data_IF_267868741192
#
_entry.id   IF_267868741192
#
_cell.length_a   1.000
_cell.length_b   1.000
_cell.length_c   1.000
_cell.angle_alpha   90.00
_cell.angle_beta   90.00
_cell.angle_gamma   90.00
#
_symmetry.space_group_name_H-M   'P 1'
#
loop_
_entity.id
_entity.type
_entity.pdbx_description
1 polymer ?
#
# COMPACT_ATOMS: atom_id res chain seq x y z
N UNK A 1 17.32 -3.42 -32.21
CA UNK A 1 18.08 -2.36 -31.27
C UNK A 1 19.21 -3.30 -31.05
N UNK A 2 20.54 -2.25 -31.04
CA UNK A 2 21.96 -3.05 -30.53
C UNK A 2 22.07 -2.40 -28.88
N UNK A 3 22.31 -3.55 -27.85
CA UNK A 3 22.38 -3.60 -27.00
C UNK A 3 23.90 -2.48 -27.05
N UNK A 4 23.63 -1.48 -25.83
CA UNK A 4 24.54 -0.72 -25.94
C UNK A 4 25.99 -0.92 -24.82
N UNK A 5 25.36 -1.50 -23.55
CA UNK A 5 25.99 -1.55 -22.35
C UNK A 5 25.35 -2.40 -21.12
N UNK A 6 26.07 -2.92 -20.89
CA UNK A 6 24.77 -3.98 -19.56
C UNK A 6 25.78 -3.33 -18.07
N UNK A 7 24.84 -2.80 -17.31
CA UNK A 7 25.25 -3.13 -15.61
C UNK A 7 23.95 -2.12 -14.77
N UNK A 8 24.34 -1.59 -13.51
CA UNK A 8 23.35 -1.14 -13.01
C UNK A 8 23.14 0.22 -13.14
N UNK A 9 21.69 0.27 -13.27
CA UNK A 9 21.35 2.01 -13.04
C UNK A 9 20.78 2.43 -11.88
N UNK A 10 21.22 3.28 -11.43
CA UNK A 10 20.36 4.41 -9.92
C UNK A 10 18.77 4.62 -10.45
N UNK A 11 18.14 4.08 -9.48
CA UNK A 11 16.65 4.03 -9.53
C UNK A 11 16.15 5.45 -10.23
N UNK A 12 16.63 6.55 -9.94
CA UNK A 12 16.27 7.82 -10.88
C UNK A 12 16.17 8.04 -11.93
N UNK A 13 17.29 7.31 -12.51
CA UNK A 13 18.08 7.46 -14.22
C UNK A 13 16.52 6.14 -14.78
N UNK A 14 16.24 5.17 -13.94
CA UNK A 14 15.24 4.02 -14.43
C UNK A 14 14.26 4.98 -14.47
N UNK A 15 13.63 5.55 -13.64
CA UNK A 15 12.27 6.02 -13.84
C UNK A 15 12.12 6.91 -14.50
N UNK A 16 13.22 8.13 -14.89
CA UNK A 16 13.42 9.40 -16.02
C UNK A 16 13.18 8.02 -17.37
N UNK A 17 14.20 7.29 -17.69
CA UNK A 17 13.86 6.52 -18.67
C UNK A 17 12.90 5.90 -19.19
N UNK A 18 12.18 5.26 -17.95
CA UNK A 18 10.65 4.95 -18.12
C UNK A 18 9.45 6.35 -18.26
N UNK A 19 10.25 6.77 -18.05
CA UNK A 19 8.64 8.67 -18.48
C UNK A 19 9.44 9.11 -19.72
N UNK A 20 10.10 8.51 -20.25
CA UNK A 20 10.28 8.51 -21.60
C UNK A 20 10.80 10.00 -22.37
N UNK A 21 11.33 10.25 -21.27
CA UNK A 21 12.03 12.08 -21.38
C UNK A 21 13.25 11.88 -21.71
N UNK A 22 13.98 10.53 -21.54
CA UNK A 22 15.77 10.74 -21.31
C UNK A 22 15.87 10.45 -23.09
N UNK A 23 16.94 11.72 -23.25
CA UNK A 23 17.39 11.48 -24.44
C UNK A 23 18.84 10.60 -24.40
N UNK A 24 19.13 9.71 -25.33
CA UNK A 24 21.27 9.20 -25.07
C UNK A 24 21.83 9.34 -26.28
N UNK A 25 23.03 10.36 -25.41
CA UNK A 25 23.91 10.70 -26.36
C UNK A 25 25.35 9.76 -26.19
N UNK A 26 26.48 9.11 -27.53
CA UNK A 26 28.28 8.53 -27.48
C UNK A 26 28.48 9.83 -27.34
N UNK A 27 29.65 9.65 -26.07
CA UNK A 27 30.68 10.45 -26.26
C UNK A 27 32.26 9.96 -26.35
N UNK A 28 32.25 9.65 -27.54
CA UNK A 28 33.55 8.08 -27.59
C UNK A 28 32.83 7.44 -27.84
N UNK A 29 34.02 6.38 -27.83
CA UNK A 29 33.85 5.11 -27.36
C UNK A 29 33.26 4.16 -26.78
N UNK A 30 33.81 5.31 -25.31
CA UNK A 30 33.95 4.66 -23.91
C UNK A 30 33.15 5.13 -23.06
N UNK A 31 31.76 6.26 -23.28
CA UNK A 31 30.88 7.20 -22.65
C UNK A 31 29.54 7.03 -23.27
N UNK A 32 28.41 6.90 -22.38
CA UNK A 32 27.26 7.41 -23.07
C UNK A 32 27.00 8.15 -21.81
N UNK A 33 26.22 9.22 -22.34
CA UNK A 33 25.28 10.23 -21.86
C UNK A 33 23.95 10.10 -21.87
N UNK A 34 22.83 10.05 -20.59
CA UNK A 34 21.87 10.17 -20.40
C UNK A 34 21.36 12.10 -20.21
N UNK A 35 20.58 12.51 -20.80
CA UNK A 35 20.10 13.77 -20.74
C UNK A 35 18.41 14.03 -20.70
N UNK A 36 18.34 14.37 -19.46
CA UNK A 36 16.92 14.54 -19.21
C UNK A 36 16.32 16.28 -19.50
N UNK A 37 15.39 16.45 -20.49
CA UNK A 37 15.43 17.65 -19.82
C UNK A 37 14.69 18.54 -19.33
N UNK A 38 13.73 17.38 -18.95
CA UNK A 38 12.31 17.91 -17.82
C UNK A 38 13.32 18.28 -16.60
N UNK A 39 14.01 17.34 -16.11
CA UNK A 39 14.94 17.70 -14.82
C UNK A 39 15.95 18.12 -15.02
N UNK A 40 16.00 18.71 -16.16
CA UNK A 40 17.70 19.50 -16.40
C UNK A 40 18.96 18.52 -15.66
N UNK A 41 18.43 17.28 -16.09
CA UNK A 41 19.78 16.45 -15.53
C UNK A 41 20.65 15.68 -16.18
N UNK A 42 21.78 15.67 -16.46
CA UNK A 42 22.66 14.66 -17.23
C UNK A 42 23.32 13.10 -16.45
N UNK A 43 23.18 12.30 -16.93
CA UNK A 43 23.86 10.81 -16.15
C UNK A 43 25.12 10.84 -17.68
N UNK A 44 26.39 10.81 -16.79
CA UNK A 44 27.28 10.06 -18.11
C UNK A 44 28.12 8.93 -17.17
N UNK A 45 27.66 8.17 -17.99
CA UNK A 45 28.07 6.79 -17.80
C UNK A 45 29.53 6.31 -18.44
N UNK A 46 30.91 5.76 -17.60
CA UNK A 46 31.69 5.38 -18.56
C UNK A 46 31.69 3.80 -18.11
N UNK A 47 31.88 3.51 -19.79
CA UNK A 47 32.01 1.82 -19.80
C UNK A 47 33.87 1.63 -19.73
N UNK A 48 33.29 0.46 -18.61
CA UNK A 48 34.70 -0.33 -18.75
C UNK A 48 35.15 -1.07 -20.12
N UNK A 49 35.57 -0.42 -20.74
CA UNK A 49 36.76 -0.93 -21.65
C UNK A 49 37.94 -2.23 -21.95
N UNK A 50 37.04 -3.58 -21.59
CA UNK A 50 38.32 -4.51 -21.16
C UNK A 50 38.84 -4.33 -19.42
N UNK A 51 37.60 -5.12 -18.86
CA UNK A 51 38.57 -5.85 -17.60
C UNK A 51 39.23 -6.40 -18.03
N UNK A 52 40.63 -6.23 -17.24
CA UNK A 52 42.18 -6.70 -17.42
C UNK A 52 42.95 -7.33 -18.59
N UNK A 53 41.87 -7.09 -19.95
CA UNK A 53 42.86 -7.68 -20.99
C UNK A 53 41.86 -8.60 -21.37
N UNK A 54 40.77 -8.97 -20.91
CA UNK A 54 40.26 -10.51 -21.27
C UNK A 54 39.15 -10.17 -21.93
N UNK A 55 38.92 -10.74 -22.82
CA UNK A 55 37.57 -10.77 -24.00
C UNK A 55 36.23 -10.37 -23.46
N UNK A 56 35.19 -9.79 -24.01
CA UNK A 56 34.07 -9.16 -23.06
C UNK A 56 32.86 -10.51 -23.48
N UNK A 57 32.97 -11.06 -22.10
CA UNK A 57 31.91 -11.66 -21.93
C UNK A 57 30.29 -11.78 -22.21
N UNK A 58 29.83 -12.99 -23.23
CA UNK A 58 28.72 -12.65 -23.75
C UNK A 58 27.66 -12.72 -22.52
N UNK A 59 26.90 -11.31 -22.78
CA UNK A 59 26.22 -11.24 -21.62
C UNK A 59 24.53 -11.46 -22.21
N UNK A 60 23.77 -12.93 -21.61
CA UNK A 60 22.36 -12.32 -22.32
C UNK A 60 21.83 -11.45 -21.62
N UNK A 61 20.54 -11.12 -22.61
CA UNK A 61 20.02 -10.10 -22.41
C UNK A 61 18.58 -10.39 -22.71
N UNK A 62 17.51 -9.81 -22.39
CA UNK A 62 16.10 -9.73 -23.12
C UNK A 62 15.46 -8.70 -23.06
N UNK A 63 14.69 -8.10 -24.44
CA UNK A 63 14.59 -7.04 -24.98
C UNK A 63 13.33 -6.94 -24.24
N UNK A 64 12.98 -5.80 -23.43
CA UNK A 64 11.69 -5.38 -22.82
C UNK A 64 10.62 -5.15 -23.62
N UNK A 65 10.89 -5.03 -24.85
CA UNK A 65 9.81 -4.57 -26.06
C UNK A 65 9.42 -5.65 -26.34
N UNK A 66 10.14 -6.50 -26.84
CA UNK A 66 10.17 -7.91 -28.11
C UNK A 66 10.26 -9.15 -27.23
N UNK A 67 10.75 -9.35 -26.13
CA UNK A 67 10.55 -10.06 -25.06
C UNK A 67 12.25 -11.30 -25.43
N UNK A 68 12.84 -10.58 -27.27
CA UNK A 68 13.60 -11.47 -27.99
C UNK A 68 14.90 -11.93 -26.40
N UNK A 69 15.52 -12.91 -26.40
CA UNK A 69 16.65 -13.95 -25.44
C UNK A 69 17.76 -13.70 -26.66
N UNK A 70 19.02 -12.55 -26.33
CA UNK A 70 19.96 -12.40 -27.06
C UNK A 70 21.28 -12.50 -26.43
N UNK A 71 22.11 -12.97 -26.91
CA UNK A 71 23.70 -12.57 -26.28
C UNK A 71 24.20 -11.72 -26.93
N UNK A 72 24.67 -10.31 -26.39
CA UNK A 72 26.02 -9.66 -26.96
C UNK A 72 27.14 -9.65 -26.14
N UNK A 73 28.14 -9.25 -26.51
CA UNK A 73 29.02 -9.05 -26.22
C UNK A 73 29.34 -7.40 -26.01
N UNK A 74 29.16 -6.73 -24.96
CA UNK A 74 28.83 -5.68 -24.37
C UNK A 74 29.78 -5.06 -23.57
N UNK A 75 30.36 -4.17 -23.36
CA UNK A 75 30.93 -3.48 -22.31
C UNK A 75 30.47 -2.99 -21.13
N UNK A 76 30.63 -2.92 -19.77
CA UNK A 76 29.64 -3.01 -18.71
C UNK A 76 29.93 -1.69 -18.21
N UNK A 77 29.06 -1.04 -17.65
CA UNK A 77 28.72 0.08 -16.94
C UNK A 77 29.29 0.00 -15.90
N UNK A 78 30.80 0.79 -15.62
CA UNK A 78 31.83 0.98 -14.62
C UNK A 78 31.06 2.30 -13.77
N UNK A 79 31.25 3.44 -13.95
CA UNK A 79 31.39 4.53 -13.43
C UNK A 79 29.90 5.37 -14.00
N UNK A 80 29.26 5.88 -12.82
CA UNK A 80 27.83 6.85 -13.59
C UNK A 80 28.17 8.33 -12.38
N UNK A 81 28.12 8.76 -12.93
CA UNK A 81 28.25 10.33 -12.55
C UNK A 81 27.08 11.25 -12.85
N UNK A 82 26.35 11.74 -12.04
CA UNK A 82 25.31 12.42 -12.17
C UNK A 82 25.51 14.44 -12.01
N UNK A 83 25.24 15.14 -13.15
CA UNK A 83 25.44 15.97 -13.10
C UNK A 83 24.32 16.95 -13.19
N UNK A 84 23.76 17.77 -12.55
CA UNK A 84 22.82 19.26 -12.57
C UNK A 84 23.12 20.02 -14.18
N UNK A 85 22.40 20.53 -15.34
CA UNK A 85 23.43 21.39 -15.95
C UNK A 85 22.43 22.32 -15.74
N UNK A 86 23.08 23.52 -15.31
CA UNK A 86 22.67 24.79 -14.65
C UNK A 86 22.71 25.33 -16.39
N UNK A 87 21.38 25.60 -16.62
CA UNK A 87 20.85 26.34 -17.97
C UNK A 87 21.08 27.69 -17.50
N UNK A 88 22.81 28.11 -17.93
CA UNK A 88 23.34 29.60 -18.27
C UNK A 88 22.96 29.17 -19.55
N UNK A 89 21.57 30.01 -19.64
CA UNK A 89 20.78 30.73 -20.65
C UNK A 89 22.09 31.29 -21.92
N UNK A 90 22.43 30.97 -23.25
CA UNK A 90 23.53 31.76 -23.80
C UNK A 90 22.24 32.78 -24.17
N UNK A 91 22.63 33.98 -24.01
CA UNK A 91 22.75 34.99 -24.65
C UNK A 91 23.95 34.77 -24.86
N UNK A 92 24.03 34.87 -26.38
CA UNK A 92 25.91 35.27 -26.65
C UNK A 92 26.26 36.70 -27.38
N UNK A 93 26.82 37.27 -26.52
CA UNK A 93 27.79 38.00 -25.82
C UNK A 93 28.31 38.88 -27.33
N UNK A 94 28.33 39.41 -27.97
CA UNK A 94 29.50 40.23 -28.19
C UNK A 94 28.71 41.87 -29.00
N UNK A 95 29.21 43.14 -28.59
CA UNK A 95 30.24 43.48 -27.97
C UNK A 95 29.55 44.95 -27.26
N UNK A 96 29.92 45.47 -26.52
CA UNK A 96 30.13 47.06 -26.00
C UNK A 96 30.91 46.97 -24.35
N UNK A 97 32.10 47.15 -24.32
CA UNK A 97 32.52 48.06 -23.04
C UNK A 97 31.55 48.09 -21.55
N UNK A 98 32.71 47.34 -20.79
CA UNK A 98 33.73 47.74 -19.74
C UNK A 98 32.19 48.93 -18.86
N UNK A 99 32.50 48.12 -18.01
CA UNK A 99 32.88 49.10 -16.68
C UNK A 99 32.64 48.16 -15.30
N UNK A 100 33.98 47.88 -14.77
CA UNK A 100 33.96 46.78 -13.16
C UNK A 100 32.95 47.49 -12.09
N UNK A 101 32.58 46.98 -11.55
CA UNK A 101 32.92 47.04 -10.44
C UNK A 101 32.11 45.26 -9.34
N UNK A 102 32.95 45.35 -8.78
CA UNK A 102 32.92 44.00 -7.18
C UNK A 102 31.52 42.82 -7.11
N UNK A 103 31.84 41.91 -6.57
CA UNK A 103 31.16 40.95 -6.59
C UNK A 103 29.90 40.89 -5.48
N UNK A 104 28.80 40.49 -6.18
CA UNK A 104 27.71 40.35 -4.86
C UNK A 104 27.37 38.83 -4.60
N UNK A 105 27.59 38.76 -3.22
CA UNK A 105 27.27 37.19 -2.84
C UNK A 105 25.62 37.18 -3.19
N UNK A 106 25.07 36.59 -3.73
CA UNK A 106 23.76 36.46 -4.19
C UNK A 106 22.79 35.09 -2.91
N UNK A 107 22.86 35.18 -2.09
CA UNK A 107 21.89 34.23 -0.98
C UNK A 107 20.91 34.84 -1.79
N UNK A 108 19.64 33.97 -2.23
CA UNK A 108 18.31 34.08 -2.10
C UNK A 108 17.86 32.73 -2.79
N UNK A 109 17.10 32.00 -1.82
CA UNK A 109 16.80 31.08 -2.09
C UNK A 109 15.12 31.21 -2.47
N UNK A 110 14.68 30.58 -3.48
CA UNK A 110 13.27 30.64 -3.73
C UNK A 110 12.56 30.00 -3.34
N UNK A 111 11.88 30.12 -2.17
CA UNK A 111 10.71 29.23 -1.84
C UNK A 111 9.72 30.48 -1.86
N UNK A 112 8.00 30.17 -2.79
CA UNK A 112 7.29 30.89 -2.70
C UNK A 112 6.72 30.68 -1.59
N UNK A 113 5.77 31.88 -1.10
CA UNK A 113 5.13 32.49 0.09
C UNK A 113 4.34 31.41 0.24
N UNK A 114 4.15 30.38 1.17
CA UNK A 114 3.58 29.46 2.05
C UNK A 114 2.11 30.56 2.22
N UNK A 115 0.94 30.15 1.19
CA UNK A 115 -0.34 30.72 1.30
C UNK A 115 -1.28 30.10 2.86
N UNK A 116 -1.71 30.98 3.46
CA UNK A 116 -2.19 30.72 4.68
C UNK A 116 -3.43 29.74 4.30
N UNK A 117 -4.43 28.80 4.96
CA UNK A 117 -4.97 28.00 4.36
C UNK A 117 -6.57 28.77 4.41
N UNK A 118 -6.66 30.14 5.52
CA UNK A 118 -7.69 30.86 5.32
C UNK A 118 -7.84 31.94 3.92
N UNK A 119 -6.78 32.45 3.55
CA UNK A 119 -6.30 33.37 1.87
C UNK A 119 -6.67 31.46 0.85
N UNK A 120 -6.29 30.63 0.82
CA UNK A 120 -6.43 29.70 -0.12
C UNK A 120 -8.24 29.91 -0.37
N UNK A 121 -8.69 29.05 0.76
CA UNK A 121 -9.90 29.18 0.75
C UNK A 121 -10.78 29.99 0.51
N UNK A 122 -10.79 31.16 0.00
CA UNK A 122 -11.18 32.54 0.09
C UNK A 122 -10.79 32.59 -0.76
N UNK A 123 -9.88 32.48 -2.10
CA UNK A 123 -9.86 32.90 -3.02
C UNK A 123 -9.73 31.95 -4.40
N UNK A 124 -9.82 30.60 -3.91
CA UNK A 124 -10.04 29.42 -4.45
C UNK A 124 -10.95 28.45 -4.48
N UNK A 125 -12.23 29.14 -3.45
CA UNK A 125 -13.30 27.95 -2.85
C UNK A 125 -14.08 27.00 -3.80
N UNK A 126 -14.09 27.38 -5.18
CA UNK A 126 -14.66 26.27 -5.73
C UNK A 126 -13.94 25.29 -6.12
N UNK A 127 -12.38 25.39 -6.23
CA UNK A 127 -11.20 24.29 -6.53
C UNK A 127 -11.27 23.81 -5.61
N UNK A 128 -10.77 24.30 -4.19
CA UNK A 128 -10.93 23.53 -2.64
C UNK A 128 -11.60 22.76 -2.54
N UNK A 129 -13.04 22.93 -2.91
CA UNK A 129 -13.75 21.77 -2.43
C UNK A 129 -13.94 20.85 -3.42
N UNK A 130 -13.99 21.14 -4.90
CA UNK A 130 -13.73 19.42 -5.63
C UNK A 130 -12.56 18.94 -5.43
N UNK A 131 -11.00 19.43 -4.71
CA UNK A 131 -10.00 18.60 -4.11
C UNK A 131 -10.64 17.62 -3.37
N UNK A 132 -11.23 18.32 -2.41
CA UNK A 132 -11.23 17.78 -0.74
C UNK A 132 -12.17 16.58 -1.13
N UNK A 133 -13.29 17.17 -1.81
CA UNK A 133 -14.58 15.41 -2.06
C UNK A 133 -13.77 14.77 -3.14
N UNK A 134 -12.75 14.97 -4.15
CA UNK A 134 -11.97 14.00 -4.55
C UNK A 134 -10.78 13.23 -4.16
N UNK A 135 -10.75 13.87 -2.95
CA UNK A 135 -9.69 13.14 -1.95
C UNK A 135 -10.00 12.22 -0.80
N UNK A 136 -11.21 12.89 -0.27
CA UNK A 136 -11.69 12.54 0.73
C UNK A 136 -12.17 11.04 1.10
N UNK A 137 -12.22 9.91 0.06
CA UNK A 137 -12.46 8.49 0.22
C UNK A 137 -11.00 8.05 0.13
N UNK A 138 -9.95 8.46 -0.41
CA UNK A 138 -9.26 7.93 -0.63
C UNK A 138 -7.37 8.59 -0.88
N UNK A 139 -6.16 8.75 -0.09
CA UNK A 139 -5.43 9.42 -0.84
C UNK A 139 -5.14 8.85 -2.56
N UNK A 140 -4.43 10.03 -2.81
CA UNK A 140 -3.61 10.02 -4.04
C UNK A 140 -2.88 10.54 -4.89
N UNK A 141 -1.85 9.99 -5.83
CA UNK A 141 -0.95 10.09 -6.05
C UNK A 141 -0.58 11.70 -7.11
N UNK A 142 0.78 11.98 -6.81
CA UNK A 142 0.72 13.37 -7.72
C UNK A 142 0.24 13.14 -9.04
N UNK A 143 0.78 12.47 -9.96
CA UNK A 143 0.51 12.32 -11.38
C UNK A 143 -1.40 11.96 -11.38
N UNK A 144 -1.63 11.51 -10.90
CA UNK A 144 -3.35 11.48 -11.13
C UNK A 144 -4.09 12.66 -10.61
N UNK A 145 -3.79 13.33 -9.65
CA UNK A 145 -4.25 14.79 -9.13
C UNK A 145 -3.96 15.51 -10.30
N UNK A 146 -2.95 16.11 -10.84
CA UNK A 146 -2.67 16.56 -12.01
C UNK A 146 -3.22 16.25 -13.73
N UNK A 147 -3.47 15.23 -13.36
CA UNK A 147 -4.39 14.96 -14.58
C UNK A 147 -5.64 14.82 -14.47
N UNK A 148 -6.19 14.82 -12.98
CA UNK A 148 -7.66 14.83 -12.83
C UNK A 148 -8.26 16.54 -13.17
N UNK A 149 -7.25 17.55 -12.56
CA UNK A 149 -7.24 18.94 -12.66
C UNK A 149 -6.49 19.24 -13.46
N UNK A 150 -5.91 18.69 -14.80
CA UNK A 150 -5.39 19.32 -15.82
C UNK A 150 -5.94 20.48 -16.37
N UNK A 151 -7.41 20.73 -16.03
CA UNK A 151 -8.11 22.34 -16.58
C UNK A 151 -7.16 23.44 -15.76
N UNK A 152 -7.30 23.25 -14.78
CA UNK A 152 -6.69 24.10 -13.83
C UNK A 152 -5.08 24.80 -13.46
N UNK A 153 -5.11 26.02 -13.33
CA UNK A 153 -4.03 26.55 -13.24
C UNK A 153 -2.40 25.62 -11.82
N UNK A 154 -1.59 25.13 -12.76
CA UNK A 154 -0.68 23.91 -12.07
C UNK A 154 0.10 24.79 -10.55
N UNK A 155 -0.43 26.11 -10.55
CA UNK A 155 0.57 26.85 -9.29
C UNK A 155 -0.73 27.01 -8.91
N UNK A 156 -1.60 27.46 -8.94
CA UNK A 156 -3.14 27.55 -8.09
C UNK A 156 -3.12 26.15 -7.53
N UNK A 157 -3.44 24.82 -8.43
CA UNK A 157 -3.35 23.25 -7.68
C UNK A 157 -2.44 22.93 -6.78
N UNK A 158 -1.41 23.30 -7.06
CA UNK A 158 -0.03 23.45 -6.05
C UNK A 158 -0.26 23.74 -4.12
N UNK A 159 -0.50 25.39 -5.15
CA UNK A 159 -0.90 25.91 -3.65
C UNK A 159 -2.34 25.45 -3.17
N UNK A 160 -2.94 25.21 -3.54
CA UNK A 160 -4.40 24.44 -2.95
C UNK A 160 -3.82 22.99 -1.87
N UNK A 161 -3.19 22.28 -2.90
CA UNK A 161 -2.70 20.94 -1.99
C UNK A 161 -2.05 21.09 -0.59
N UNK A 162 -0.84 22.08 -1.30
CA UNK A 162 -0.15 22.35 -0.11
C UNK A 162 -0.51 22.76 1.00
N UNK A 163 -2.05 23.95 1.07
CA UNK A 163 -2.69 23.64 1.82
C UNK A 163 -3.67 22.85 2.81
N UNK A 164 -4.70 22.16 2.73
CA UNK A 164 -5.47 21.33 2.76
C UNK A 164 -5.14 19.67 2.59
N UNK A 165 -3.66 19.51 2.41
CA UNK A 165 -3.35 18.17 2.07
C UNK A 165 -1.25 17.63 2.81
N UNK A 166 -1.31 16.44 3.33
CA UNK A 166 -0.01 16.02 3.61
C UNK A 166 0.57 14.94 2.51
N UNK A 167 1.61 14.37 2.19
CA UNK A 167 2.41 13.49 1.85
C UNK A 167 2.26 12.35 2.73
N UNK A 168 1.73 11.30 2.81
CA UNK A 168 1.53 9.96 2.99
C UNK A 168 3.00 9.40 2.90
N UNK A 169 3.52 8.26 3.71
CA UNK A 169 4.42 7.34 3.72
C UNK A 169 4.65 7.14 2.28
N UNK A 170 3.42 6.77 1.40
CA UNK A 170 4.04 6.16 0.26
C UNK A 170 3.92 7.20 -1.00
N UNK A 171 4.27 8.42 -0.68
CA UNK A 171 4.05 9.85 -1.58
C UNK A 171 2.67 10.35 -1.98
N UNK A 172 1.67 9.46 -1.72
CA UNK A 172 0.27 10.21 -1.93
C UNK A 172 -0.38 11.23 -0.74
N UNK A 173 -0.67 12.50 -1.87
CA UNK A 173 -1.70 13.42 -0.82
C UNK A 173 -2.75 12.70 -0.34
N UNK A 174 -3.03 13.14 1.13
CA UNK A 174 -4.02 12.82 2.06
C UNK A 174 -4.42 14.10 2.47
N UNK A 175 -5.90 13.91 2.99
CA UNK A 175 -6.87 15.49 3.59
C UNK A 175 -6.03 15.95 4.54
N UNK A 176 -5.69 16.52 5.05
CA UNK A 176 -5.83 16.97 6.68
C UNK A 176 -7.50 17.09 7.27
N UNK A 177 -6.88 17.81 8.33
CA UNK A 177 -8.11 18.03 9.52
C UNK A 177 -8.96 18.88 8.31
N UNK A 178 -8.18 20.33 8.15
CA UNK A 178 -8.86 21.47 7.33
C UNK A 178 -9.57 20.94 6.24
N UNK A 179 -9.10 19.64 5.65
CA UNK A 179 -9.74 19.73 4.54
C UNK A 179 -10.95 18.80 5.01
N UNK A 180 -10.76 17.62 5.91
CA UNK A 180 -12.29 17.04 6.21
C UNK A 180 -13.38 18.04 6.63
N UNK A 181 -13.13 18.82 7.19
CA UNK A 181 -14.44 20.15 8.00
C UNK A 181 -14.68 20.97 6.74
N UNK A 182 -14.25 20.45 5.44
CA UNK A 182 -15.16 21.15 4.43
C UNK A 182 -15.72 19.67 3.43
N UNK A 183 -15.65 18.96 3.84
CA UNK A 183 -16.34 17.84 3.18
C UNK A 183 -18.03 17.88 3.34
N UNK A 184 -18.74 17.85 2.49
CA UNK A 184 -19.78 17.28 2.69
C UNK A 184 -19.55 15.95 2.81
N UNK A 185 -20.04 15.09 3.25
CA UNK A 185 -20.38 13.43 3.51
C UNK A 185 -21.50 12.91 2.80
N UNK A 186 -22.48 14.16 2.51
CA UNK A 186 -23.72 13.72 1.86
C UNK A 186 -24.18 14.06 0.59
N UNK A 187 -22.96 14.44 0.17
CA UNK A 187 -22.73 14.62 -1.31
C UNK A 187 -22.75 13.48 -2.48
N UNK A 188 -22.53 12.05 -1.34
CA UNK A 188 -21.79 10.83 -2.03
C UNK A 188 -23.23 10.12 -2.09
N UNK A 189 -23.52 9.49 -3.25
CA UNK A 189 -24.54 8.86 -3.71
C UNK A 189 -24.40 7.06 -3.03
N UNK A 190 -23.01 6.74 -2.99
CA UNK A 190 -22.66 5.56 -2.14
C UNK A 190 -22.34 5.58 -0.75
N UNK A 191 -23.43 4.45 -0.17
CA UNK A 191 -23.40 4.60 1.89
C UNK A 191 -21.85 3.91 1.89
N UNK A 192 -21.43 3.06 0.99
CA UNK A 192 -19.72 2.49 1.22
C UNK A 192 -18.56 3.65 0.75
N UNK A 193 -18.81 4.80 0.31
CA UNK A 193 -18.36 5.78 -0.07
C UNK A 193 -18.22 6.64 1.26
N UNK A 194 -19.64 6.95 1.57
CA UNK A 194 -20.19 7.76 2.65
C UNK A 194 -19.06 7.43 4.57
N UNK A 195 -18.91 5.71 4.26
CA UNK A 195 -18.76 5.08 5.53
C UNK A 195 -16.96 5.29 5.17
N UNK A 196 -16.28 5.41 3.84
CA UNK A 196 -15.30 5.19 4.52
C UNK A 196 -14.53 6.61 4.24
N UNK A 197 -15.19 8.10 4.12
CA UNK A 197 -14.66 9.01 4.05
C UNK A 197 -15.14 9.66 5.56
N UNK A 198 -15.77 8.80 6.29
CA UNK A 198 -15.84 8.93 7.78
C UNK A 198 -15.22 7.92 8.68
N UNK A 199 -14.85 7.24 8.16
CA UNK A 199 -13.47 6.76 8.85
C UNK A 199 -12.33 7.27 8.98
N UNK A 200 -11.98 7.97 7.91
CA UNK A 200 -11.11 8.48 7.63
C UNK A 200 -10.94 10.10 8.30
N UNK A 201 -12.05 10.39 8.14
CA UNK A 201 -12.74 11.86 8.69
C UNK A 201 -12.38 11.84 10.32
N UNK A 202 -12.87 10.81 11.31
CA UNK A 202 -13.11 10.68 12.40
C UNK A 202 -11.79 10.96 13.30
N UNK A 203 -10.70 10.01 12.65
CA UNK A 203 -9.56 9.72 13.03
C UNK A 203 -8.74 11.62 12.88
N UNK A 204 -9.33 12.36 12.34
CA UNK A 204 -8.47 13.72 12.35
C UNK A 204 -9.55 14.45 12.94
N UNK A 205 -10.74 14.60 12.74
CA UNK A 205 -11.57 15.67 13.30
C UNK A 205 -11.97 15.44 14.56
N UNK A 206 -11.24 14.57 15.20
CA UNK A 206 -12.00 14.39 16.80
C UNK A 206 -11.96 15.59 17.55
N UNK A 207 -11.62 16.61 17.41
CA UNK A 207 -11.54 17.98 18.27
C UNK A 207 -13.00 18.94 17.83
N UNK A 208 -13.67 18.64 16.55
CA UNK A 208 -14.51 19.28 16.12
C UNK A 208 -16.01 18.28 16.37
N UNK A 209 -16.60 18.31 17.84
CA UNK A 209 -17.78 17.73 17.98
C UNK A 209 -18.88 18.12 17.18
N UNK A 210 -19.18 18.50 16.30
CA UNK A 210 -20.59 18.85 15.37
C UNK A 210 -19.98 17.66 14.17
N UNK A 211 -18.47 17.96 13.63
CA UNK A 211 -18.47 17.05 13.01
C UNK A 211 -18.71 15.66 12.97
N UNK A 212 -17.92 15.47 14.33
CA UNK A 212 -17.67 13.89 14.95
C UNK A 212 -19.10 13.42 14.62
N UNK A 213 -20.40 13.89 15.62
CA UNK A 213 -21.81 13.65 15.47
C UNK A 213 -22.39 13.55 13.89
N UNK A 214 -21.86 14.61 13.23
CA UNK A 214 -22.16 14.07 11.42
C UNK A 214 -21.88 13.23 10.72
N UNK A 215 -20.01 12.76 10.98
CA UNK A 215 -19.45 11.27 10.65
C UNK A 215 -19.74 10.50 10.90
N UNK A 216 -19.96 10.39 12.69
CA UNK A 216 -20.56 8.96 12.95
C UNK A 216 -21.95 8.40 12.40
N UNK A 217 -22.36 8.72 11.87
CA UNK A 217 -23.51 8.12 11.17
C UNK A 217 -23.41 7.41 10.23
N UNK A 218 -22.73 7.53 9.66
CA UNK A 218 -21.51 6.87 8.83
C UNK A 218 -20.67 5.73 8.93
N UNK A 219 -19.73 6.36 10.20
CA UNK A 219 -18.62 5.48 10.16
C UNK A 219 -18.52 4.38 11.02
N UNK A 220 -17.47 3.37 10.55
CA UNK A 220 -17.89 2.01 11.54
C UNK A 220 -17.80 2.17 13.03
N UNK A 221 -18.39 1.05 13.79
CA UNK A 221 -18.52 1.13 15.03
C UNK A 221 -17.15 1.21 15.90
N UNK A 222 -16.23 0.11 15.22
CA UNK A 222 -14.52 0.14 16.39
C UNK A 222 -13.77 1.43 16.14
N UNK A 223 -14.17 2.12 14.16
CA UNK A 223 -13.56 3.56 14.77
C UNK A 223 -14.22 4.42 15.18
N UNK A 224 -15.12 4.37 15.42
CA UNK A 224 -16.02 5.02 16.02
C UNK A 224 -15.59 5.34 17.44
N UNK A 225 -15.64 3.88 18.15
CA UNK A 225 -15.10 3.64 19.57
C UNK A 225 -13.38 4.36 19.63
N UNK A 226 -12.54 3.77 18.64
CA UNK A 226 -11.40 4.25 18.49
C UNK A 226 -11.43 5.90 18.69
N UNK A 227 -12.15 6.48 17.87
CA UNK A 227 -11.68 8.05 17.77
C UNK A 227 -12.71 8.87 18.87
N UNK A 228 -13.58 8.12 19.65
CA UNK A 228 -14.37 8.65 20.55
C UNK A 228 -13.60 8.07 21.99
N UNK A 229 -13.16 6.87 22.44
CA UNK A 229 -12.06 6.47 23.58
C UNK A 229 -10.88 7.14 23.74
N UNK A 230 -10.40 8.34 22.84
CA UNK A 230 -9.18 9.12 23.56
C UNK A 230 -10.02 9.87 24.02
N UNK A 231 -10.66 10.20 24.67
CA UNK A 231 -11.42 11.17 25.45
C UNK A 231 -11.78 10.74 26.70
N UNK A 232 -12.16 9.22 27.19
CA UNK A 232 -12.85 8.51 28.45
C UNK A 232 -11.39 7.84 28.91
N UNK A 233 -10.91 6.77 27.90
CA UNK A 233 -9.97 6.10 28.96
C UNK A 233 -8.41 7.21 28.99
N UNK A 234 -8.00 8.20 28.45
CA UNK A 234 -6.92 9.20 28.81
C UNK A 234 -6.89 9.59 29.90
N UNK A 235 -7.72 9.23 30.88
CA UNK A 235 -7.43 9.06 32.73
C UNK A 235 -6.77 8.36 33.42
N UNK A 236 -6.84 7.18 32.48
CA UNK A 236 -6.37 5.61 33.79
C UNK A 236 -4.84 5.71 32.71
N UNK A 237 -3.85 6.11 33.94
CA UNK A 237 -2.96 6.15 33.92
C UNK A 237 -1.75 5.16 33.11
N UNK A 238 -1.52 5.33 32.21
CA UNK A 238 -0.22 4.79 31.25
C UNK A 238 1.13 4.70 32.69
N UNK A 239 1.28 4.25 33.56
CA UNK A 239 2.55 3.36 34.40
C UNK A 239 3.37 2.94 33.57
N UNK A 240 4.49 3.93 32.73
CA UNK A 240 5.56 3.91 31.93
C UNK A 240 6.33 2.68 32.59
N UNK A 241 6.12 1.16 32.10
CA UNK A 241 6.89 0.08 31.93
C UNK A 241 8.29 0.82 31.04
N UNK A 242 9.04 0.90 31.23
CA UNK A 242 10.77 1.52 30.51
C UNK A 242 11.04 -0.89 30.34
N UNK A 243 9.94 -0.52 28.81
CA UNK A 243 10.92 -1.53 27.91
C UNK A 243 11.04 -1.25 26.86
N UNK A 244 11.64 -0.42 26.17
CA UNK A 244 12.90 -1.40 25.16
C UNK A 244 12.41 -1.41 24.33
N UNK A 245 13.34 -0.80 23.07
CA UNK A 245 13.34 -0.44 21.42
C UNK A 245 13.52 -1.89 21.17
N UNK A 246 12.40 -2.60 20.14
CA UNK A 246 12.03 -3.54 19.07
C UNK A 246 11.33 -2.55 18.27
N UNK A 247 10.63 -1.87 17.64
CA UNK A 247 10.05 -1.31 16.65
C UNK A 247 9.83 -2.31 15.27
N UNK A 248 8.69 -2.84 14.98
CA UNK A 248 8.27 -3.29 13.91
C UNK A 248 6.81 -3.11 13.83
N UNK A 249 6.46 -1.87 13.39
CA UNK A 249 4.79 -1.18 13.26
C UNK A 249 4.50 -1.98 12.02
N UNK A 250 3.01 -2.94 13.06
CA UNK A 250 2.47 -4.12 12.17
C UNK A 250 0.55 -3.43 11.92
N UNK A 251 0.78 -2.14 10.74
CA UNK A 251 -0.37 -2.04 10.58
C UNK A 251 -1.76 -2.75 10.06
N UNK A 252 -2.09 -3.74 10.76
CA UNK A 252 -3.33 -4.42 9.92
C UNK A 252 -4.78 -3.82 10.25
N UNK A 253 -5.00 -3.45 8.57
CA UNK A 253 -6.19 -2.73 8.37
C UNK A 253 -6.71 -4.37 7.12
N UNK A 254 -7.76 -5.08 7.31
CA UNK A 254 -8.71 -5.18 7.38
C UNK A 254 -9.57 -4.13 6.53
N UNK A 255 -10.03 -4.93 5.47
CA UNK A 255 -11.33 -4.35 4.57
C UNK A 255 -11.53 -5.63 4.14
N UNK A 256 -12.78 -5.62 4.65
CA UNK A 256 -14.18 -7.10 4.53
C UNK A 256 -14.34 -6.56 3.10
N UNK A 257 -14.40 -8.39 2.33
CA UNK A 257 -15.72 -8.16 1.25
C UNK A 257 -17.04 -8.34 1.89
N UNK A 258 -17.83 -7.59 0.69
CA UNK A 258 -19.22 -8.15 0.89
C UNK A 258 -19.50 -8.13 -0.63
N UNK A 259 -19.45 -9.47 -0.62
CA UNK A 259 -20.50 -9.91 -2.13
C UNK A 259 -21.96 -9.76 -2.42
N UNK A 260 -22.24 -9.91 -3.61
CA UNK A 260 -23.56 -10.51 -4.23
C UNK A 260 -24.93 -9.52 -4.09
N UNK A 261 -25.32 -8.81 -5.68
CA UNK A 261 -26.17 -9.54 -6.18
C UNK A 261 -27.61 -9.15 -6.50
N UNK A 262 -27.99 -9.08 -7.48
CA UNK A 262 -29.23 -9.29 -8.00
C UNK A 262 -30.47 -7.95 -7.81
N UNK A 263 -30.86 -7.57 -8.37
CA UNK A 263 -32.39 -7.10 -8.45
C UNK A 263 -32.87 -6.37 -10.11
N UNK A 264 -33.16 -7.55 -10.80
CA UNK A 264 -34.15 -7.09 -11.88
C UNK A 264 -34.46 -5.76 -12.17
N UNK A 265 -34.38 -5.45 -13.76
CA UNK A 265 -34.95 -4.90 -14.89
C UNK A 265 -36.10 -4.07 -14.71
N UNK A 266 -36.95 -3.43 -15.55
CA UNK A 266 -36.39 -2.26 -16.41
C UNK A 266 -36.99 -1.32 -16.93
N UNK A 267 -36.45 -0.01 -16.46
CA UNK A 267 -37.98 1.27 -17.33
C UNK A 267 -37.22 1.99 -18.34
N UNK A 268 -37.70 1.97 -19.46
CA UNK A 268 -36.98 2.47 -20.87
C UNK A 268 -37.30 4.31 -20.76
N UNK A 269 -35.94 4.81 -20.86
CA UNK A 269 -36.11 6.33 -21.62
C UNK A 269 -34.65 6.49 -21.59
N UNK A 270 -34.00 6.56 -22.44
CA UNK A 270 -34.70 7.18 -23.80
C UNK A 270 -33.71 8.59 -23.77
N UNK A 271 -32.37 8.44 -23.93
CA UNK A 271 -31.67 9.90 -24.36
C UNK A 271 -30.74 9.46 -25.74
N UNK A 272 -30.77 9.86 -27.00
CA UNK A 272 -29.73 9.85 -28.00
C UNK A 272 -28.67 9.99 -27.70
N UNK A 273 -27.45 10.04 -28.61
CA UNK A 273 -26.40 10.17 -29.09
C UNK A 273 -26.08 11.48 -28.76
N UNK A 274 -24.78 11.30 -27.98
CA UNK A 274 -23.67 12.65 -28.45
C UNK A 274 -22.37 11.59 -28.80
N UNK A 275 -22.71 10.86 -30.26
CA UNK A 275 -21.11 10.64 -30.90
C UNK A 275 -20.30 11.74 -31.25
N UNK A 276 -18.90 11.16 -31.23
CA UNK A 276 -17.79 12.04 -31.72
C UNK A 276 -17.17 12.75 -30.85
N UNK A 277 -16.06 12.03 -30.15
CA UNK A 277 -14.60 12.48 -30.29
C UNK A 277 -13.80 11.66 -29.51
N UNK A 278 -13.78 10.21 -30.20
CA UNK A 278 -13.10 9.31 -29.74
C UNK A 278 -12.04 8.75 -30.86
N UNK A 279 -11.00 9.73 -30.83
CA UNK A 279 -9.93 9.88 -31.95
C UNK A 279 -9.25 8.33 -32.01
N UNK A 280 -9.67 7.74 -32.48
CA UNK A 280 -9.39 5.89 -32.82
C UNK A 280 -7.77 6.17 -33.30
N UNK A 281 -6.84 6.12 -32.37
CA UNK A 281 -5.44 5.95 -32.90
C UNK A 281 -5.00 4.80 -32.55
N UNK A 282 -6.13 3.92 -33.77
CA UNK A 282 -5.76 2.31 -33.90
C UNK A 282 -4.02 2.21 -33.77
N UNK A 283 -2.99 2.57 -33.30
CA UNK A 283 -1.67 2.30 -33.06
C UNK A 283 -2.35 0.41 -33.00
N UNK A 284 -1.77 -0.15 -34.36
CA UNK A 284 -1.61 -1.61 -34.22
C UNK A 284 -0.09 -2.13 -34.11
N UNK A 285 -0.18 -2.01 -32.29
CA UNK A 285 1.46 -2.41 -31.58
C UNK A 285 0.61 -3.99 -31.29
N UNK A 286 1.89 -4.90 -31.63
CA UNK A 286 1.76 -5.98 -31.45
C UNK A 286 1.58 -6.18 -29.96
N UNK A 287 0.17 -6.73 -29.85
CA UNK A 287 -0.36 -6.70 -28.03
C UNK A 287 0.93 -8.03 -27.44
N UNK A 288 1.93 -7.67 -27.07
CA UNK A 288 2.78 -8.53 -26.15
C UNK A 288 1.51 -9.50 -25.14
N UNK A 289 1.81 -10.68 -25.80
CA UNK A 289 0.95 -11.56 -24.91
C UNK A 289 1.92 -12.10 -23.60
N UNK A 290 1.91 -12.43 -22.12
CA UNK A 290 1.94 -12.88 -21.05
C UNK A 290 1.70 -14.52 -21.03
N UNK A 291 2.62 -15.60 -20.78
CA UNK A 291 2.78 -16.80 -21.25
C UNK A 291 3.03 -17.27 -20.07
N UNK A 292 4.06 -16.68 -18.83
CA UNK A 292 3.99 -17.53 -17.80
C UNK A 292 3.55 -16.81 -16.55
N UNK A 293 3.42 -17.33 -15.10
CA UNK A 293 3.15 -16.89 -14.01
C UNK A 293 4.65 -15.98 -13.24
N UNK A 294 5.62 -15.96 -14.21
CA UNK A 294 7.09 -15.56 -13.74
C UNK A 294 7.32 -14.34 -14.15
N UNK A 295 6.31 -14.22 -15.61
CA UNK A 295 6.18 -12.74 -15.71
C UNK A 295 5.73 -11.45 -15.39
N UNK A 296 5.20 -11.49 -14.30
CA UNK A 296 4.24 -10.68 -13.06
C UNK A 296 5.12 -10.41 -12.15
N UNK A 297 6.61 -10.89 -11.96
CA UNK A 297 6.92 -10.31 -11.29
C UNK A 297 6.39 -10.31 -9.55
N UNK A 298 5.48 -10.82 -9.51
CA UNK A 298 4.65 -11.44 -8.06
C UNK A 298 5.26 -12.75 -7.47
N UNK A 299 5.14 -12.17 -6.27
CA UNK A 299 5.75 -13.18 -5.11
C UNK A 299 5.22 -14.84 -4.90
N UNK A 300 5.12 -15.56 -6.22
CA UNK A 300 4.38 -16.51 -6.24
C UNK A 300 4.41 -17.79 -4.93
N UNK A 301 5.68 -17.21 -5.04
CA UNK A 301 6.57 -18.95 -4.24
C UNK A 301 6.34 -18.42 -2.45
N UNK A 302 5.92 -17.07 -1.85
CA UNK A 302 5.98 -16.88 -0.40
C UNK A 302 4.11 -17.38 0.09
N UNK A 303 3.51 -17.15 -1.13
CA UNK A 303 2.20 -17.21 -0.74
C UNK A 303 1.60 -19.05 -0.91
N UNK A 304 3.16 -20.05 -1.29
CA UNK A 304 2.56 -21.01 -1.87
C UNK A 304 2.32 -22.01 -1.02
N UNK A 305 1.37 -22.23 -0.33
CA UNK A 305 0.75 -23.06 1.19
C UNK A 305 1.24 -24.69 0.75
N UNK A 306 1.35 -24.89 -0.48
CA UNK A 306 1.57 -25.93 -0.82
C UNK A 306 3.02 -26.85 -0.57
N UNK A 307 4.23 -25.81 -1.11
CA UNK A 307 5.36 -26.06 -0.51
C UNK A 307 5.93 -26.55 1.39
N UNK A 308 5.36 -25.53 2.23
CA UNK A 308 5.58 -26.26 3.37
C UNK A 308 4.15 -26.62 4.12
N UNK A 309 3.31 -27.80 3.86
CA UNK A 309 2.51 -28.40 4.42
C UNK A 309 2.21 -28.03 5.99
N UNK A 310 1.54 -26.96 6.02
CA UNK A 310 1.09 -26.84 7.64
C UNK A 310 0.49 -27.69 8.37
N UNK A 311 1.15 -28.48 9.48
CA UNK A 311 0.83 -29.44 10.53
C UNK A 311 1.16 -28.59 11.62
N UNK A 312 -0.11 -28.87 12.47
CA UNK A 312 -0.02 -28.39 13.90
C UNK A 312 0.74 -29.10 14.85
N UNK A 313 2.46 -28.42 15.61
CA UNK A 313 2.99 -29.00 16.58
C UNK A 313 2.21 -29.65 17.33
N UNK A 314 2.96 -30.98 17.88
CA UNK A 314 2.10 -31.86 18.59
C UNK A 314 1.59 -31.15 20.17
N UNK A 315 2.26 -29.97 20.42
CA UNK A 315 1.94 -29.33 21.60
C UNK A 315 1.06 -28.52 21.67
N UNK A 316 0.59 -27.77 20.67
CA UNK A 316 -0.22 -27.19 20.58
C UNK A 316 -1.52 -28.48 20.05
N UNK A 317 -1.68 -28.97 19.61
CA UNK A 317 -2.70 -30.30 19.31
C UNK A 317 -3.07 -30.61 20.71
N UNK A 318 -2.13 -31.02 21.50
CA UNK A 318 -2.79 -31.66 22.84
C UNK A 318 -3.04 -30.03 23.62
N UNK A 319 -2.48 -29.25 23.38
CA UNK A 319 -3.56 -28.40 24.26
C UNK A 319 -4.48 -27.74 23.91
N UNK A 320 -4.95 -27.43 22.57
CA UNK A 320 -6.28 -27.82 22.01
C UNK A 320 -6.94 -28.69 22.16
N UNK A 321 -6.63 -30.28 21.96
CA UNK A 321 -7.28 -31.35 22.63
C UNK A 321 -8.05 -31.31 23.75
N UNK A 322 -7.36 -30.95 24.91
CA UNK A 322 -7.54 -31.32 26.26
C UNK A 322 -8.60 -30.14 26.65
N UNK A 323 -8.25 -28.66 26.19
CA UNK A 323 -9.07 -27.67 26.03
C UNK A 323 -10.24 -28.14 25.21
N UNK A 324 -10.53 -29.06 24.10
CA UNK A 324 -12.11 -28.88 23.74
C UNK A 324 -12.54 -30.31 24.64
N UNK A 325 -11.87 -31.43 25.26
CA UNK A 325 -12.29 -32.50 25.76
C UNK A 325 -13.45 -31.10 27.17
N UNK A 326 -12.45 -30.73 27.61
CA UNK A 326 -12.38 -29.78 28.52
C UNK A 326 -14.03 -29.05 28.67
N UNK A 327 -14.02 -28.49 27.16
CA UNK A 327 -15.54 -27.99 27.30
C UNK A 327 -16.31 -28.81 26.65
N UNK A 328 -16.16 -29.93 26.36
CA UNK A 328 -17.28 -30.96 26.40
C UNK A 328 -17.17 -31.58 27.11
N UNK A 329 -16.89 -31.70 28.33
CA UNK A 329 -16.87 -32.44 29.23
C UNK A 329 -17.79 -31.45 30.51
N UNK A 330 -17.82 -30.23 29.99
CA UNK A 330 -18.67 -28.92 30.80
C UNK A 330 -19.97 -29.37 30.07
N UNK A 331 -19.85 -29.38 29.16
CA UNK A 331 -21.44 -29.14 28.37
C UNK A 331 -21.93 -30.42 28.43
N UNK A 332 -21.64 -31.50 28.96
CA UNK A 332 -22.41 -32.82 29.20
C UNK A 332 -22.64 -32.44 30.63
N UNK A 333 -21.69 -31.88 31.93
CA UNK A 333 -21.97 -31.48 33.10
C UNK A 333 -23.68 -30.22 33.16
N UNK A 334 -23.70 -29.25 32.32
CA UNK A 334 -25.06 -28.53 32.35
C UNK A 334 -26.16 -29.02 32.50
N UNK A 335 -26.22 -30.08 32.80
CA UNK A 335 -27.96 -30.94 33.41
C UNK A 335 -27.91 -30.51 34.93
N UNK A 336 -26.68 -29.92 35.39
CA UNK A 336 -26.26 -29.49 37.14
C UNK A 336 -26.22 -28.07 36.98
N UNK A 337 -26.38 -27.29 38.08
CA UNK A 337 -26.66 -26.36 38.96
C UNK A 337 -24.85 -25.53 38.06
N UNK A 338 -24.63 -24.70 37.66
CA UNK A 338 -23.27 -23.10 36.86
C UNK A 338 -22.08 -24.71 36.13
N UNK A 339 -21.61 -24.44 35.07
CA UNK A 339 -20.71 -24.89 34.81
C UNK A 339 -19.46 -24.41 35.89
N UNK A 340 -19.12 -25.95 36.08
CA UNK A 340 -17.83 -25.48 36.95
C UNK A 340 -16.71 -24.90 36.63
N UNK A 341 -15.73 -24.03 37.23
CA UNK A 341 -14.81 -23.21 36.74
C UNK A 341 -13.59 -23.93 36.57
N UNK A 342 -13.26 -23.79 34.95
CA UNK A 342 -11.81 -24.62 34.92
C UNK A 342 -10.67 -24.11 35.63
N UNK A 343 -10.91 -22.85 35.75
CA UNK A 343 -9.75 -22.07 36.92
C UNK A 343 -9.87 -22.21 38.27
N UNK A 344 -9.06 -22.76 39.07
CA UNK A 344 -9.38 -22.47 40.53
C UNK A 344 -8.44 -22.46 41.17
N UNK A 345 -6.96 -22.59 40.98
CA UNK A 345 -5.69 -22.84 41.47
C UNK A 345 -4.79 -22.05 40.82
N UNK A 346 -3.71 -21.62 41.97
CA UNK A 346 -2.81 -20.90 40.82
C UNK A 346 -1.58 -21.29 39.98
N UNK A 347 -1.65 -23.10 40.35
CA UNK A 347 -0.96 -24.13 39.03
C UNK A 347 -1.65 -23.89 37.78
N UNK A 348 -2.99 -24.38 37.90
CA UNK A 348 -4.68 -24.17 36.98
C UNK A 348 -4.38 -22.90 35.96
N UNK A 349 -4.22 -21.75 36.75
CA UNK A 349 -3.80 -20.33 36.38
C UNK A 349 -2.21 -20.50 35.14
N UNK A 350 -1.42 -20.82 35.83
CA UNK A 350 0.08 -20.86 35.31
C UNK A 350 -0.19 -22.18 34.24
N UNK A 351 -0.69 -23.16 33.86
CA UNK A 351 -0.64 -23.95 33.00
C UNK A 351 -1.99 -23.08 31.93
N UNK A 352 -2.60 -22.62 32.38
CA UNK A 352 -3.78 -21.99 31.43
C UNK A 352 -2.80 -20.41 30.45
N UNK A 353 -1.88 -20.05 31.22
CA UNK A 353 -0.85 -19.25 30.24
C UNK A 353 -0.45 -19.76 29.48
N UNK A 354 0.71 -20.78 30.18
CA UNK A 354 1.43 -21.41 29.14
C UNK A 354 0.81 -22.28 28.18
N UNK A 355 -0.37 -22.74 27.92
CA UNK A 355 -1.93 -23.24 26.77
C UNK A 355 -1.85 -21.94 25.84
N UNK A 356 -2.04 -21.04 26.64
CA UNK A 356 -2.42 -19.86 25.85
C UNK A 356 -0.80 -19.36 25.22
N UNK A 357 -0.19 -19.29 25.31
CA UNK A 357 1.10 -18.61 25.16
C UNK A 357 1.37 -19.64 23.49
N UNK A 358 1.07 -21.05 23.74
CA UNK A 358 1.67 -21.94 22.98
C UNK A 358 0.87 -21.75 21.41
N UNK A 359 -1.07 -21.17 22.51
CA UNK A 359 -1.56 -21.57 20.85
C UNK A 359 -1.96 -19.65 20.62
N UNK A 360 -1.95 -19.09 21.08
CA UNK A 360 -1.38 -17.44 20.27
C UNK A 360 -0.39 -17.82 19.54
N UNK A 361 0.71 -18.64 19.68
CA UNK A 361 2.10 -18.65 18.43
C UNK A 361 1.72 -19.26 17.16
N UNK A 362 0.92 -20.24 17.65
CA UNK A 362 0.04 -21.12 16.61
C UNK A 362 -0.80 -20.45 15.81
N UNK A 363 -1.43 -19.47 16.21
CA UNK A 363 -2.80 -18.55 15.67
C UNK A 363 -1.96 -17.65 14.64
N UNK A 364 -0.42 -16.93 15.29
CA UNK A 364 -0.21 -16.25 14.80
C UNK A 364 0.13 -16.33 13.22
N UNK A 365 1.44 -17.85 13.58
CA UNK A 365 1.60 -18.80 12.38
C UNK A 365 0.60 -18.73 11.17
N UNK A 366 -0.70 -19.06 11.54
CA UNK A 366 -1.92 -19.88 10.86
C UNK A 366 -2.26 -18.33 9.93
N UNK A 367 -2.60 -17.70 10.68
CA UNK A 367 -2.67 -15.79 10.45
C UNK A 367 -1.52 -14.96 9.26
N UNK A 368 -0.55 -14.96 9.46
CA UNK A 368 0.48 -14.75 8.46
C UNK A 368 0.88 -15.33 7.30
N UNK A 369 0.42 -16.94 7.66
CA UNK A 369 0.10 -17.54 6.39
C UNK A 369 -1.19 -17.21 5.59
N UNK A 370 -2.44 -17.01 6.27
CA UNK A 370 -2.90 -16.58 5.07
C UNK A 370 -3.19 -15.35 4.40
N UNK A 371 -2.58 -14.48 5.33
CA UNK A 371 -2.02 -12.91 4.96
C UNK A 371 -1.52 -12.87 3.86
N UNK A 372 -0.14 -13.80 3.90
CA UNK A 372 0.59 -13.56 3.00
C UNK A 372 -0.10 -14.55 1.44
N UNK A 373 -1.30 -15.19 1.51
CA UNK A 373 -1.60 -15.51 0.37
C UNK A 373 -2.71 -14.79 -0.43
N UNK A 374 -3.36 -14.13 0.83
CA UNK A 374 -4.42 -13.04 0.22
C UNK A 374 -3.48 -11.59 -0.38
N UNK A 375 -2.00 -10.71 0.10
CA UNK A 375 -1.40 -10.32 -0.18
C UNK A 375 -1.19 -10.84 -1.80
N UNK A 376 -0.86 -11.75 -2.37
CA UNK A 376 -0.31 -12.35 -3.44
C UNK A 376 -1.46 -11.98 -3.96
N UNK A 377 -2.96 -12.67 -3.67
CA UNK A 377 -4.26 -12.73 -4.29
C UNK A 377 -4.65 -11.59 -5.38
N UNK A 378 -4.59 -10.51 -4.31
CA UNK A 378 -4.74 -9.12 -4.53
C UNK A 378 -3.69 -8.53 -5.54
N UNK A 379 -2.69 -8.77 -5.24
CA UNK A 379 -1.51 -8.57 -6.37
C UNK A 379 -1.67 -8.97 -8.00
N UNK A 380 -1.79 -10.40 -7.98
CA UNK A 380 -2.64 -10.86 -8.90
C UNK A 380 -3.70 -10.44 -9.68
N UNK A 381 -4.89 -10.09 -8.97
CA UNK A 381 -6.19 -9.34 -9.43
C UNK A 381 -5.91 -7.80 -10.01
N UNK A 382 -5.00 -7.45 -9.16
CA UNK A 382 -4.16 -6.12 -9.46
C UNK A 382 -3.42 -5.77 -10.86
N UNK A 383 -2.65 -6.96 -11.07
CA UNK A 383 -1.62 -7.56 -12.27
C UNK A 383 -2.87 -7.68 -13.33
N UNK A 384 -3.92 -8.60 -12.96
CA UNK A 384 -4.97 -9.13 -14.58
C UNK A 384 -5.55 -7.63 -14.50
N UNK A 385 -5.88 -7.20 -13.90
CA UNK A 385 -7.10 -5.98 -13.62
C UNK A 385 -5.86 -4.82 -15.01
N UNK A 386 -4.67 -4.61 -14.51
CA UNK A 386 -3.91 -3.42 -15.40
C UNK A 386 -3.73 -4.46 -16.96
N UNK A 387 -3.34 -5.20 -16.66
CA UNK A 387 -2.92 -6.32 -18.35
C UNK A 387 -4.13 -6.45 -18.89
N UNK A 388 -5.36 -6.45 -18.61
CA UNK A 388 -6.38 -6.51 -19.19
C UNK A 388 -6.40 -7.87 -19.86
N UNK A 389 -6.54 -8.20 -21.38
CA UNK A 389 -7.00 -9.40 -22.30
C UNK A 389 -5.18 -10.17 -22.47
N UNK A 390 -4.22 -9.68 -21.91
CA UNK A 390 -2.87 -10.17 -22.32
C UNK A 390 -2.22 -11.15 -21.69
N UNK A 391 -3.31 -11.92 -21.86
CA UNK A 391 -2.90 -13.48 -20.85
C UNK A 391 -3.23 -14.50 -22.40
N UNK A 392 -2.29 -14.99 -22.81
CA UNK A 392 -2.50 -16.82 -22.87
C UNK A 392 -3.33 -17.45 -22.43
N UNK A 393 -3.93 -18.28 -23.08
CA UNK A 393 -4.71 -19.34 -22.60
C UNK A 393 -4.10 -20.19 -21.49
N UNK A 394 -2.63 -20.59 -21.56
CA UNK A 394 -1.51 -21.54 -20.90
C UNK A 394 -1.54 -20.52 -19.75
N UNK A 395 -1.41 -19.56 -19.81
CA UNK A 395 -0.90 -18.78 -18.40
C UNK A 395 -2.04 -18.83 -17.76
N UNK A 396 -3.61 -18.42 -18.07
CA UNK A 396 -4.91 -18.23 -17.52
C UNK A 396 -5.02 -19.71 -16.85
N UNK A 397 -5.27 -20.81 -17.49
CA UNK A 397 -4.46 -22.38 -16.91
C UNK A 397 -3.56 -22.26 -16.07
N UNK A 398 -2.25 -21.93 -15.91
CA UNK A 398 -1.56 -21.88 -14.94
C UNK A 398 -2.02 -21.05 -13.62
N UNK A 399 -2.01 -20.10 -14.12
CA UNK A 399 -2.60 -19.38 -13.05
C UNK A 399 -4.32 -19.82 -12.08
N UNK A 400 -5.01 -20.06 -12.89
CA UNK A 400 -6.40 -21.35 -12.32
C UNK A 400 -5.49 -22.56 -11.52
N UNK A 401 -4.53 -23.69 -12.38
CA UNK A 401 -4.40 -24.37 -11.44
C UNK A 401 -3.34 -24.29 -10.12
N UNK A 402 -2.56 -22.70 -10.11
CA UNK A 402 -1.86 -22.72 -8.82
C UNK A 402 -3.14 -22.09 -8.14
N UNK A 403 -4.23 -21.28 -7.86
CA UNK A 403 -5.67 -21.30 -6.76
C UNK A 403 -5.55 -22.36 -6.82
N UNK A 404 -6.54 -23.20 -7.89
CA UNK A 404 -6.81 -24.56 -7.33
C UNK A 404 -6.09 -25.59 -6.34
N UNK A 405 -4.60 -25.26 -6.55
CA UNK A 405 -3.85 -25.97 -5.75
C UNK A 405 -3.99 -25.50 -4.21
N UNK A 406 -4.45 -23.98 -4.11
CA UNK A 406 -4.38 -23.28 -2.67
C UNK A 406 -5.33 -23.66 -1.96
N UNK A 407 -6.39 -24.06 -2.82
CA UNK A 407 -7.61 -24.36 -1.89
C UNK A 407 -7.84 -25.26 -0.78
N UNK A 408 -7.57 -26.42 -0.81
CA UNK A 408 -7.59 -27.69 0.13
C UNK A 408 -7.00 -27.14 0.97
N UNK A 409 -4.94 -26.69 1.08
CA UNK A 409 -4.45 -26.22 2.21
C UNK A 409 -5.12 -25.00 2.76
N UNK A 410 -5.61 -23.61 1.95
CA UNK A 410 -6.28 -22.82 2.76
C UNK A 410 -7.41 -23.31 3.33
N UNK A 411 -8.62 -23.86 3.32
CA UNK A 411 -9.70 -24.67 3.66
C UNK A 411 -9.09 -25.14 4.97
N UNK A 412 -7.72 -25.66 5.12
CA UNK A 412 -7.48 -26.56 6.46
C UNK A 412 -6.54 -25.19 7.26
N UNK A 413 -6.13 -24.70 6.79
CA UNK A 413 -5.60 -23.37 7.60
C UNK A 413 -6.49 -22.55 7.99
N UNK A 414 -7.77 -22.49 7.56
CA UNK A 414 -9.08 -21.46 8.27
C UNK A 414 -9.54 -22.14 9.77
N UNK A 415 -9.85 -24.04 9.25
CA UNK A 415 -10.59 -24.30 9.75
C UNK A 415 -9.66 -24.44 11.41
N UNK A 416 -8.47 -24.32 11.44
CA UNK A 416 -7.41 -24.26 12.26
C UNK A 416 -7.35 -23.42 12.84
N UNK A 417 -7.49 -22.49 11.88
CA UNK A 417 -7.31 -21.21 12.36
C UNK A 417 -8.88 -20.73 13.75
N UNK A 418 -10.21 -20.76 13.17
CA UNK A 418 -11.31 -21.07 13.87
C UNK A 418 -11.73 -21.75 15.01
N UNK A 419 -10.85 -23.22 14.65
CA UNK A 419 -10.82 -23.99 16.21
C UNK A 419 -9.75 -23.82 17.28
N UNK A 420 -8.34 -22.89 16.80
CA UNK A 420 -7.78 -22.25 17.42
C UNK A 420 -7.94 -20.50 18.27
N UNK A 421 -8.57 -19.96 17.83
CA UNK A 421 -9.47 -18.61 17.86
C UNK A 421 -10.29 -18.66 18.96
N UNK A 422 -11.50 -19.68 18.51
CA UNK A 422 -12.16 -20.03 19.66
C UNK A 422 -11.96 -20.67 21.20
N UNK A 423 -10.79 -21.07 21.06
CA UNK A 423 -10.05 -21.92 21.98
C UNK A 423 -9.22 -20.69 22.53
N UNK A 424 -8.69 -19.61 22.35
CA UNK A 424 -8.31 -18.57 22.56
C UNK A 424 -8.93 -17.93 23.31
N UNK A 425 -10.06 -17.80 22.60
CA UNK A 425 -11.31 -16.51 23.42
C UNK A 425 -11.37 -17.12 24.71
N UNK A 426 -12.07 -18.49 24.25
CA UNK A 426 -12.24 -19.21 26.06
C UNK A 426 -11.59 -19.13 27.56
N UNK A 427 -10.36 -19.59 26.69
CA UNK A 427 -9.13 -19.47 27.28
C UNK A 427 -8.75 -18.11 27.79
N UNK A 428 -8.92 -17.16 27.08
CA UNK A 428 -8.10 -15.48 27.74
C UNK A 428 -9.74 -15.04 28.81
N UNK A 429 -10.97 -15.93 28.36
CA UNK A 429 -11.62 -14.86 29.85
C UNK A 429 -12.07 -16.56 30.41
N UNK A 430 -11.65 -17.07 30.51
CA UNK A 430 -11.04 -18.30 32.06
C UNK A 430 -10.02 -17.83 33.05
N UNK A 431 -8.88 -17.49 31.74
CA UNK A 431 -7.76 -16.23 32.77
C UNK A 431 -8.71 -15.25 33.22
N UNK A 432 -9.27 -14.43 33.12
CA UNK A 432 -9.66 -12.90 32.81
C UNK A 432 -10.82 -13.30 34.21
N UNK A 433 -11.53 -14.29 34.19
CA UNK A 433 -13.11 -14.73 34.97
C UNK A 433 -12.49 -15.46 36.57
N UNK A 434 -10.98 -15.76 36.64
CA UNK A 434 -10.61 -16.23 37.80
C UNK A 434 -9.51 -14.95 38.10
N UNK A 435 -8.88 -13.92 37.52
CA UNK A 435 -8.39 -12.84 37.90
C UNK A 435 -9.24 -12.50 38.52
N UNK A 436 -10.68 -12.22 38.13
CA UNK A 436 -11.30 -11.42 38.47
C UNK A 436 -12.19 -11.29 39.77
N UNK A 437 -12.36 -12.97 40.10
CA UNK A 437 -12.72 -13.38 41.32
C UNK A 437 -12.21 -13.33 42.35
N UNK A 438 -10.56 -13.28 41.82
CA UNK A 438 -9.15 -14.01 42.82
C UNK A 438 -9.59 -12.35 43.43
N UNK A 439 -9.70 -10.88 42.54
CA UNK A 439 -9.79 -9.30 43.02
C UNK A 439 -10.79 -9.42 43.61
N UNK A 440 -11.79 -9.90 43.33
CA UNK A 440 -13.28 -9.55 44.41
C UNK A 440 -13.03 -10.41 45.49
N UNK A 441 -12.15 -11.04 46.69
CA UNK A 441 -12.13 -11.80 47.31
C UNK A 441 -13.06 -13.22 47.46
N UNK A 442 -13.51 -13.85 46.02
CA UNK A 442 -14.43 -14.73 46.37
C UNK A 442 -13.69 -16.04 45.82
N UNK A 443 -12.36 -15.73 45.66
CA UNK A 443 -11.53 -17.02 45.37
C UNK A 443 -10.33 -17.03 46.08
N UNK A 444 -10.31 -17.68 47.80
CA UNK A 444 -9.32 -17.34 48.69
C UNK A 444 -8.00 -18.28 48.06
#
# INVERSE_FOLDING_TARGET
MKVAAVGTLPEDLIDAIRGGAVELHWEGDSVVVFHDDINCCSWRCELDAKPDGKELQPVSFRHQRTGEGGSACVPRIGRITRSEVHRVKDLADTTVEENAPAPVQSDGSLNPPIMNVTEVLTKYRPLVVRIVHYLAPLPRESGELMRFFSSEDGKVLKAVLNAFTTMNGRGQYELTAAGYELVDVESYDSKAVKQQVADRALQKIAHNKVLVDRFSLYADRDVLLAACSKGIMAGLGSSRSKRGRDDVDDNSGSDDDEDKGNGAEPSASGFKSSAQNAVSIAAKGDVVMFTSMSQSYIRWNDADLTKEPWEMPSAAAEALKQLQDAAKNARASAGKSLPPMSIMSPEQLSTAQERYGILRSEYTKIHDRLKRLEEVSEEVRGWSQTQGDRFTRELNEELRNWFERQEAPRLKLVTAMDAVHEALYRLKRDIEDYVNLRQWGVMM
#
